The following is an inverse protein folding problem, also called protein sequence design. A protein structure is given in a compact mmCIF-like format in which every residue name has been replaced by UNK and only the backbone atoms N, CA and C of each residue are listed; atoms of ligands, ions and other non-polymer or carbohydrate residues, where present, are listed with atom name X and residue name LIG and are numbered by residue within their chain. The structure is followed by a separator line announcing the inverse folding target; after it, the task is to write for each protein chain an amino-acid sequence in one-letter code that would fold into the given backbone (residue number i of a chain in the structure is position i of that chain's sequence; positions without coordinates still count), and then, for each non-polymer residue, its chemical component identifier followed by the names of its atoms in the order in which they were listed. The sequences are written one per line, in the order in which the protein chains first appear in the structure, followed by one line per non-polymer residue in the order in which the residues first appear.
data_IF_583415736977
#
_entry.id   IF_583415736977
#
_cell.length_a   1.000
_cell.length_b   1.000
_cell.length_c   1.000
_cell.angle_alpha   90.00
_cell.angle_beta   90.00
_cell.angle_gamma   90.00
#
_symmetry.space_group_name_H-M   'P 1'
#
loop_
_entity.id
_entity.type
_entity.pdbx_description
1 polymer ?
#
# COMPACT_ATOMS: atom_id res chain seq x y z
N UNK A 1 21.05 -8.86 22.67
CA UNK A 1 21.18 -8.34 21.07
C UNK A 1 19.84 -9.29 20.34
N UNK A 2 18.57 -8.97 20.48
CA UNK A 2 17.42 -9.77 19.34
C UNK A 2 17.73 -9.05 17.98
N UNK A 3 18.53 -9.59 16.74
CA UNK A 3 18.15 -8.55 15.53
C UNK A 3 16.90 -9.03 15.03
N UNK A 4 15.99 -7.77 14.79
CA UNK A 4 14.83 -7.97 14.25
C UNK A 4 15.23 -9.29 13.20
N UNK A 5 14.38 -10.02 12.81
CA UNK A 5 14.26 -11.15 12.22
C UNK A 5 13.54 -10.96 11.08
N UNK A 6 14.46 -11.00 9.81
CA UNK A 6 13.84 -10.53 8.36
C UNK A 6 12.38 -10.94 8.43
N UNK A 7 11.89 -10.33 7.86
CA UNK A 7 10.12 -10.75 7.48
C UNK A 7 10.34 -11.28 6.43
N UNK A 8 10.17 -12.96 5.46
CA UNK A 8 10.50 -13.47 4.66
C UNK A 8 9.19 -14.05 4.42
N UNK A 9 7.95 -13.18 4.77
CA UNK A 9 6.37 -13.08 4.46
C UNK A 9 5.54 -14.76 5.20
N UNK A 10 4.80 -14.87 5.03
CA UNK A 10 4.05 -15.85 5.39
C UNK A 10 4.13 -17.16 4.58
N UNK A 11 4.27 -18.18 5.47
CA UNK A 11 4.50 -19.62 5.13
C UNK A 11 3.54 -20.35 5.35
N UNK A 12 2.98 -21.76 4.61
CA UNK A 12 1.84 -22.51 5.15
C UNK A 12 1.36 -22.23 6.54
N UNK A 13 2.20 -22.84 7.60
CA UNK A 13 2.13 -22.82 8.43
C UNK A 13 1.57 -21.47 9.68
N UNK A 14 2.31 -20.50 8.89
CA UNK A 14 1.71 -19.25 9.83
C UNK A 14 0.03 -19.14 9.10
N UNK A 15 -0.76 -19.34 8.32
CA UNK A 15 -1.96 -19.17 8.05
C UNK A 15 -2.51 -20.40 9.20
N UNK A 16 -2.53 -21.16 9.75
CA UNK A 16 -2.83 -22.06 10.06
C UNK A 16 -2.48 -21.45 11.83
N UNK A 17 -1.55 -21.18 12.04
CA UNK A 17 -1.12 -20.36 13.69
C UNK A 17 -2.31 -19.30 13.51
N UNK A 18 -2.08 -19.07 12.71
CA UNK A 18 -3.14 -17.57 12.31
C UNK A 18 -4.43 -17.66 12.49
N UNK A 19 -5.06 -18.65 12.69
CA UNK A 19 -6.39 -18.72 12.95
C UNK A 19 -6.78 -19.36 14.68
N UNK A 20 -5.35 -18.92 15.15
CA UNK A 20 -5.98 -18.77 16.90
C UNK A 20 -5.91 -17.42 16.46
N UNK A 21 -6.12 -16.01 17.17
CA UNK A 21 -6.31 -14.78 17.33
C UNK A 21 -5.05 -14.47 18.03
N UNK A 22 -4.73 -14.79 19.10
CA UNK A 22 -3.97 -14.47 19.74
C UNK A 22 -2.06 -15.16 19.33
N UNK A 23 -2.66 -15.64 18.35
CA UNK A 23 -0.89 -16.18 18.20
C UNK A 23 -0.58 -14.96 17.37
N UNK A 24 1.25 -14.89 18.04
CA UNK A 24 1.87 -13.41 17.64
C UNK A 24 3.32 -13.92 17.34
N UNK A 25 3.22 -15.14 17.13
CA UNK A 25 4.09 -16.50 15.97
C UNK A 25 3.77 -17.70 15.66
N UNK A 26 4.67 -17.74 14.36
CA UNK A 26 4.04 -19.25 14.09
C UNK A 26 5.25 -20.38 14.56
N UNK A 27 4.69 -21.33 15.48
CA UNK A 27 5.39 -22.46 16.39
C UNK A 27 6.51 -23.24 15.82
N UNK A 28 5.72 -23.29 14.11
CA UNK A 28 6.77 -23.99 13.42
C UNK A 28 8.09 -23.14 12.94
N UNK A 29 7.67 -22.13 12.09
CA UNK A 29 9.06 -21.46 11.55
C UNK A 29 9.40 -20.18 12.10
N UNK A 30 8.56 -19.64 13.67
CA UNK A 30 9.06 -18.41 14.42
C UNK A 30 8.59 -17.07 13.99
N UNK A 31 8.15 -17.11 12.42
CA UNK A 31 8.29 -15.96 12.15
C UNK A 31 6.52 -15.59 12.79
N UNK A 32 7.04 -13.99 12.86
CA UNK A 32 5.44 -13.15 13.25
C UNK A 32 4.63 -13.23 12.41
N UNK A 33 3.18 -13.32 13.03
CA UNK A 33 1.94 -13.37 12.48
C UNK A 33 1.72 -11.80 12.01
N UNK A 34 2.12 -11.16 11.18
CA UNK A 34 1.91 -9.73 10.65
C UNK A 34 0.39 -10.17 9.54
N UNK A 35 -0.59 -9.14 10.64
CA UNK A 35 -2.17 -9.43 10.17
C UNK A 35 -2.67 -8.28 9.34
N UNK A 36 -2.97 -8.33 8.50
CA UNK A 36 -4.08 -7.43 7.56
C UNK A 36 -4.58 -6.19 8.84
N UNK A 37 -5.12 -5.07 8.33
CA UNK A 37 -5.55 -3.92 9.10
C UNK A 37 -7.16 -4.32 9.36
N UNK A 38 -7.57 -4.94 8.55
CA UNK A 38 -8.88 -5.39 8.13
C UNK A 38 -8.50 -7.05 8.51
N UNK A 39 -8.04 -7.80 9.40
CA UNK A 39 -7.90 -9.08 9.18
C UNK A 39 -9.50 -9.96 10.07
N UNK A 40 -9.66 -9.39 10.80
CA UNK A 40 -11.12 -9.63 11.39
C UNK A 40 -12.28 -9.92 9.99
N UNK A 41 -12.24 -9.32 9.07
CA UNK A 41 -12.92 -9.20 7.76
C UNK A 41 -12.00 -10.15 6.70
N UNK A 42 -10.75 -10.03 6.05
CA UNK A 42 -10.39 -11.06 5.11
C UNK A 42 -9.28 -12.13 5.88
N UNK A 43 -8.96 -12.50 6.97
CA UNK A 43 -8.59 -13.13 8.07
C UNK A 43 -7.21 -13.67 6.87
N UNK A 44 -6.44 -12.18 6.78
CA UNK A 44 -5.43 -12.52 5.43
C UNK A 44 -4.31 -12.01 6.22
N UNK A 45 -3.10 -12.31 6.26
CA UNK A 45 -1.71 -12.16 6.56
C UNK A 45 -1.22 -10.88 5.19
N UNK A 46 -0.30 -10.12 6.12
CA UNK A 46 0.43 -9.60 4.89
C UNK A 46 1.09 -10.33 3.93
N UNK A 47 1.65 -10.26 2.90
CA UNK A 47 2.75 -10.91 2.20
C UNK A 47 4.25 -10.80 2.36
N UNK A 48 4.82 -10.90 1.84
CA UNK A 48 6.48 -10.36 2.05
C UNK A 48 7.15 -9.32 1.46
N UNK A 49 5.96 -8.69 1.21
CA UNK A 49 6.26 -6.97 0.18
C UNK A 49 5.26 -5.93 1.68
N UNK A 50 4.73 -6.79 2.73
CA UNK A 50 3.50 -5.75 3.50
C UNK A 50 2.30 -5.74 2.86
N UNK A 51 1.72 -6.22 1.96
CA UNK A 51 0.65 -5.82 1.10
C UNK A 51 0.02 -7.10 1.53
N UNK A 52 -1.43 -7.09 2.20
CA UNK A 52 -2.83 -7.98 2.37
C UNK A 52 -2.98 -8.28 0.54
N UNK A 53 -2.91 -9.77 0.14
CA UNK A 53 -3.12 -10.02 -0.70
C UNK A 53 -4.55 -9.75 -1.02
N UNK A 54 -5.24 -10.08 -0.02
CA UNK A 54 -6.74 -10.21 -0.47
C UNK A 54 -7.70 -8.83 -0.19
N UNK A 55 -7.27 -7.87 0.49
CA UNK A 55 -8.06 -6.59 0.39
C UNK A 55 -7.16 -5.61 -0.35
N UNK A 56 -6.15 -6.20 -1.16
CA UNK A 56 -5.63 -5.00 -1.99
C UNK A 56 -4.73 -5.47 -3.32
N UNK A 57 -6.04 -6.02 -4.24
CA UNK A 57 -5.88 -6.74 -5.46
C UNK A 57 -6.41 -6.10 -6.48
N UNK A 58 -5.51 -4.97 -6.88
CA UNK A 58 -5.68 -4.53 -7.81
C UNK A 58 -5.13 -5.32 -9.05
N UNK A 59 -6.22 -5.08 -10.37
CA UNK A 59 -5.64 -5.85 -11.87
C UNK A 59 -5.28 -4.58 -12.67
N UNK A 60 -4.68 -4.52 -13.60
CA UNK A 60 -4.58 -3.88 -15.04
C UNK A 60 -4.42 -5.29 -16.06
N UNK A 61 -5.51 -4.16 -17.39
CA UNK A 61 -5.24 -5.25 -18.41
C UNK A 61 -5.31 -4.22 -19.42
N UNK A 62 -5.12 -4.44 -21.01
CA UNK A 62 -5.32 -4.09 -21.87
C UNK A 62 -6.60 -4.52 -22.38
N UNK A 63 -7.54 -3.76 -22.50
CA UNK A 63 -8.81 -4.16 -23.56
C UNK A 63 -8.37 -4.97 -24.69
N UNK A 64 -9.47 -5.56 -24.39
CA UNK A 64 -9.64 -6.44 -26.54
C UNK A 64 -9.64 -5.15 -27.35
N UNK A 65 -8.98 -5.56 -28.99
CA UNK A 65 -9.06 -4.75 -29.29
C UNK A 65 -7.75 -3.67 -29.13
N UNK A 66 -7.13 -3.53 -28.37
CA UNK A 66 -5.96 -2.65 -28.48
C UNK A 66 -5.19 -2.64 -29.30
N UNK A 67 -4.59 -1.73 -29.92
CA UNK A 67 -3.45 -1.81 -31.12
C UNK A 67 -1.95 -2.63 -30.33
N UNK A 68 -1.99 -3.19 -31.62
CA UNK A 68 -0.37 -3.95 -30.94
C UNK A 68 1.14 -3.86 -31.65
N UNK A 69 0.57 -2.84 -32.53
CA UNK A 69 1.81 -1.86 -33.42
C UNK A 69 1.44 -0.54 -33.88
N UNK A 70 2.15 0.44 -34.24
CA UNK A 70 1.96 1.73 -34.67
C UNK A 70 3.07 2.11 -35.61
N UNK A 71 2.97 2.44 -36.60
CA UNK A 71 4.18 3.14 -37.63
C UNK A 71 4.30 4.33 -37.04
N UNK A 72 6.24 4.68 -37.15
CA UNK A 72 6.62 5.81 -37.34
C UNK A 72 6.05 7.20 -37.30
N UNK A 73 5.92 8.00 -36.82
CA UNK A 73 5.02 8.73 -36.97
C UNK A 73 3.43 8.93 -36.16
N UNK A 74 3.31 7.86 -35.76
CA UNK A 74 1.93 7.93 -35.17
C UNK A 74 1.99 8.13 -33.72
N UNK A 75 0.57 7.52 -32.94
CA UNK A 75 0.75 7.85 -31.85
C UNK A 75 -0.15 6.34 -31.46
N UNK A 76 0.28 5.61 -30.29
CA UNK A 76 -0.70 4.30 -29.85
C UNK A 76 -1.53 4.87 -28.45
N UNK A 77 -2.78 4.44 -28.77
CA UNK A 77 -3.53 4.73 -27.87
C UNK A 77 -3.79 2.92 -26.66
N UNK A 78 -3.67 3.23 -25.79
CA UNK A 78 -3.76 1.61 -24.87
C UNK A 78 -4.68 2.50 -23.95
N UNK A 79 -5.73 1.29 -24.36
CA UNK A 79 -7.27 1.16 -23.49
C UNK A 79 -6.96 0.47 -22.47
N UNK A 80 -6.66 0.90 -20.91
CA UNK A 80 -6.58 -0.01 -19.63
C UNK A 80 -7.87 -0.16 -18.73
N UNK A 81 -7.52 -1.09 -18.29
CA UNK A 81 -9.08 -1.74 -17.96
C UNK A 81 -8.38 -1.63 -16.45
N UNK A 82 -8.67 -0.79 -14.89
CA UNK A 82 -7.88 -1.25 -13.81
C UNK A 82 -9.33 -2.17 -13.32
N UNK A 83 -9.12 -2.63 -12.49
CA UNK A 83 -10.01 -3.94 -11.93
C UNK A 83 -9.62 -4.27 -10.38
N UNK A 84 -10.76 -4.03 -9.38
CA UNK A 84 -10.65 -4.64 -8.09
C UNK A 84 -11.12 -5.92 -7.77
N UNK A 85 -10.15 -7.07 -7.93
CA UNK A 85 -10.34 -8.24 -7.41
C UNK A 85 -10.36 -8.83 -6.03
N UNK A 86 -10.82 -8.05 -4.98
CA UNK A 86 -10.71 -8.36 -3.54
C UNK A 86 -11.70 -9.05 -3.39
N UNK A 87 -11.75 -10.16 -2.62
CA UNK A 87 -12.58 -11.18 -2.52
C UNK A 87 -13.15 -10.66 -0.79
N UNK A 88 -13.12 -9.57 -0.79
CA UNK A 88 -13.79 -9.01 0.66
C UNK A 88 -14.66 -7.37 0.02
N UNK A 89 -15.47 -7.32 1.22
CA UNK A 89 -16.01 -5.88 1.03
C UNK A 89 -15.44 -4.85 1.09
N UNK A 90 -14.11 -4.58 0.25
CA UNK A 90 -13.39 -3.50 0.45
C UNK A 90 -12.97 -3.05 -0.68
N UNK A 91 -13.77 -1.78 -1.21
CA UNK A 91 -13.40 -0.71 -2.05
C UNK A 91 -11.79 -0.61 -2.28
N UNK A 92 -11.39 -0.65 -3.27
CA UNK A 92 -9.70 0.27 -3.78
C UNK A 92 -10.15 1.68 -4.10
N UNK A 93 -9.12 2.66 -3.98
CA UNK A 93 -9.31 4.42 -4.40
C UNK A 93 -7.99 4.41 -4.98
N UNK A 94 -8.44 4.47 -6.33
CA UNK A 94 -7.40 4.82 -7.59
C UNK A 94 -6.88 6.08 -7.17
N UNK A 95 -5.99 6.54 -6.97
CA UNK A 95 -5.45 8.29 -6.19
C UNK A 95 -5.12 8.84 -7.42
N UNK A 96 -4.31 8.01 -8.16
CA UNK A 96 -3.53 8.92 -9.33
C UNK A 96 -2.83 7.74 -9.72
N UNK A 97 -2.32 8.08 -11.61
CA UNK A 97 -1.80 7.12 -12.49
C UNK A 97 -0.98 8.40 -13.55
N UNK A 98 0.33 7.52 -13.49
CA UNK A 98 1.16 8.16 -14.77
C UNK A 98 1.71 7.12 -15.43
N UNK A 99 1.64 7.84 -16.71
CA UNK A 99 2.88 6.78 -17.26
C UNK A 99 4.28 7.83 -17.60
N UNK A 100 5.17 6.54 -17.85
CA UNK A 100 6.86 7.27 -18.36
C UNK A 100 6.90 6.30 -19.72
N UNK A 101 7.28 7.39 -20.55
CA UNK A 101 8.28 6.55 -21.59
C UNK A 101 9.66 6.63 -21.80
N UNK A 102 10.01 6.83 -23.19
CA UNK A 102 11.42 6.59 -23.11
C UNK A 102 12.53 7.93 -22.88
N UNK A 103 11.52 8.74 -22.95
CA UNK A 103 12.01 10.56 -22.61
C UNK A 103 12.05 10.51 -21.03
N UNK A 104 11.70 9.21 -20.06
CA UNK A 104 12.16 9.28 -19.02
C UNK A 104 11.16 10.30 -18.37
N UNK A 105 10.11 11.47 -18.84
CA UNK A 105 9.26 11.93 -17.95
C UNK A 105 7.77 11.10 -17.59
N UNK A 106 7.71 11.50 -16.23
CA UNK A 106 6.19 11.07 -15.91
C UNK A 106 5.27 12.06 -16.33
N UNK A 107 4.35 11.33 -17.07
CA UNK A 107 2.96 11.97 -17.28
C UNK A 107 1.83 11.69 -16.37
N UNK A 108 0.94 12.70 -15.90
CA UNK A 108 0.22 12.17 -15.55
C UNK A 108 -1.18 11.78 -15.91
N UNK A 109 -1.51 10.72 -16.07
CA UNK A 109 -3.06 10.29 -16.67
C UNK A 109 -4.47 10.79 -15.78
N UNK A 110 -4.98 11.70 -16.23
CA UNK A 110 -6.88 11.68 -15.94
C UNK A 110 -7.16 10.59 -15.69
N UNK A 111 -8.19 10.43 -14.65
CA UNK A 111 -8.54 9.27 -14.40
C UNK A 111 -9.87 9.85 -14.10
N UNK A 112 -10.92 9.09 -14.86
CA UNK A 112 -12.55 9.23 -14.94
C UNK A 112 -13.23 8.83 -13.51
N UNK A 113 -12.21 8.03 -12.70
CA UNK A 113 -12.73 7.28 -11.24
C UNK A 113 -11.63 7.61 -10.23
N UNK A 114 -12.39 7.00 -8.75
CA UNK A 114 -11.55 7.12 -7.84
C UNK A 114 -11.87 6.06 -6.94
N UNK A 115 -12.69 5.61 -7.21
CA UNK A 115 -13.25 4.43 -6.54
C UNK A 115 -13.90 3.14 -7.11
N UNK A 116 -12.83 2.05 -6.89
CA UNK A 116 -13.54 0.62 -7.46
C UNK A 116 -13.85 -0.37 -6.25
N UNK A 117 -15.76 -0.20 -6.33
CA UNK A 117 -16.06 -1.76 -5.55
C UNK A 117 -15.29 -2.74 -5.49
N UNK A 118 -15.53 -3.73 -5.02
CA UNK A 118 -14.82 -5.21 -5.31
C UNK A 118 -15.75 -5.72 -6.47
N UNK A 119 -14.69 -6.49 -7.67
CA UNK A 119 -15.45 -7.01 -8.69
C UNK A 119 -15.88 -5.92 -9.45
N UNK A 120 -15.25 -4.41 -9.55
CA UNK A 120 -15.87 -3.25 -10.29
C UNK A 120 -14.39 -3.47 -11.15
N UNK A 121 -14.72 -3.10 -12.54
CA UNK A 121 -13.53 -2.43 -13.24
C UNK A 121 -14.18 -0.86 -13.78
N UNK A 122 -13.29 -0.36 -14.34
CA UNK A 122 -12.75 0.99 -15.10
C UNK A 122 -11.77 1.15 -16.13
N UNK A 123 -12.35 1.97 -16.96
CA UNK A 123 -11.52 2.10 -18.09
C UNK A 123 -10.60 3.46 -18.04
N UNK A 124 -9.09 3.25 -18.04
CA UNK A 124 -8.31 4.69 -18.45
C UNK A 124 -8.10 4.72 -19.75
N UNK A 125 -8.10 5.56 -20.85
CA UNK A 125 -7.47 6.11 -21.81
C UNK A 125 -6.24 6.26 -21.99
N UNK A 126 -5.04 5.84 -22.06
CA UNK A 126 -3.76 6.23 -22.09
C UNK A 126 -3.15 6.68 -23.57
N UNK A 127 -2.57 7.59 -23.67
CA UNK A 127 -2.47 7.55 -25.16
C UNK A 127 -0.88 7.78 -25.25
N UNK A 128 0.40 7.57 -25.91
CA UNK A 128 1.54 7.44 -26.17
C UNK A 128 1.37 9.13 -26.70
N UNK A 129 2.95 9.43 -26.73
CA UNK A 129 3.54 11.05 -27.72
C UNK A 129 3.70 9.78 -29.03
N UNK A 130 3.89 11.00 -29.92
CA UNK A 130 4.46 10.56 -31.18
C UNK A 130 5.46 9.95 -31.12
N UNK A 131 5.46 8.90 -31.98
CA UNK A 131 7.04 7.45 -31.72
C UNK A 131 7.59 7.88 -32.87
N UNK A 132 8.85 8.86 -32.52
CA UNK A 132 9.47 8.83 -33.75
C UNK A 132 10.52 7.47 -34.90
N UNK A 133 11.14 6.76 -33.80
CA UNK A 133 11.79 5.83 -34.11
C UNK A 133 11.34 4.51 -34.22
N UNK A 134 11.34 3.87 -35.01
CA UNK A 134 11.03 2.21 -35.79
C UNK A 134 11.78 1.25 -34.37
N UNK A 135 11.24 0.16 -34.00
CA UNK A 135 11.52 -0.71 -33.21
C UNK A 135 10.93 -0.61 -32.40
N UNK A 136 11.53 -1.50 -31.19
CA UNK A 136 10.79 -2.21 -30.15
C UNK A 136 10.87 -0.70 -28.48
N UNK A 137 9.10 -0.19 -28.38
CA UNK A 137 8.80 0.60 -27.56
C UNK A 137 8.26 0.29 -26.21
N UNK A 138 8.93 0.60 -25.05
CA UNK A 138 8.30 0.47 -23.80
C UNK A 138 7.45 1.93 -23.40
N UNK A 139 6.50 1.82 -22.57
CA UNK A 139 6.43 2.67 -21.52
C UNK A 139 5.81 2.08 -20.03
N UNK A 140 6.31 2.80 -19.24
CA UNK A 140 5.98 2.27 -17.69
C UNK A 140 4.80 2.93 -17.01
N UNK A 141 3.67 2.29 -16.89
CA UNK A 141 2.48 2.85 -16.03
C UNK A 141 2.46 2.55 -14.88
N UNK A 142 2.31 3.39 -13.76
CA UNK A 142 2.43 3.83 -12.34
C UNK A 142 1.17 4.30 -11.95
N UNK A 143 0.58 3.21 -10.39
CA UNK A 143 -0.43 4.13 -10.28
C UNK A 143 -0.75 3.98 -8.81
N UNK A 144 -0.68 4.94 -7.79
CA UNK A 144 -1.32 4.75 -6.44
C UNK A 144 -2.72 4.06 -6.28
N UNK A 145 -2.58 2.80 -5.45
CA UNK A 145 -4.10 2.54 -4.48
C UNK A 145 -3.69 2.27 -2.93
N UNK A 146 -5.05 2.79 -2.75
CA UNK A 146 -5.37 3.28 -1.42
C UNK A 146 -6.32 2.14 -0.94
N UNK A 147 -5.96 1.45 0.22
CA UNK A 147 -7.69 0.64 1.14
C UNK A 147 -7.88 1.43 2.48
N UNK A 148 -9.07 1.52 2.65
CA UNK A 148 -9.15 1.87 4.07
C UNK A 148 -10.08 0.82 4.95
N UNK A 149 -9.65 1.00 6.03
CA UNK A 149 -10.73 0.32 7.56
C UNK A 149 -10.45 1.03 8.48
N UNK A 150 -11.45 1.37 8.73
CA UNK A 150 -11.97 2.18 10.26
C UNK A 150 -11.31 4.13 9.82
N UNK A 151 -10.80 3.99 10.59
CA UNK A 151 -9.80 5.99 10.47
C UNK A 151 -7.93 5.40 9.91
N UNK A 152 -8.14 4.44 9.30
CA UNK A 152 -6.67 3.35 8.96
C UNK A 152 -6.66 3.61 7.35
N UNK A 153 -5.98 3.88 6.65
CA UNK A 153 -5.70 4.15 5.61
C UNK A 153 -4.27 3.55 5.21
N UNK A 154 -4.28 2.40 4.06
CA UNK A 154 -3.07 1.79 3.42
C UNK A 154 -2.57 2.38 1.99
N UNK A 155 -1.87 2.74 1.49
CA UNK A 155 -1.74 2.92 -0.25
C UNK A 155 -0.07 2.60 -0.05
N UNK A 156 -0.39 1.88 -1.25
CA UNK A 156 0.55 1.29 -2.54
C UNK A 156 0.78 1.79 -3.18
N UNK A 157 1.82 1.62 -4.37
CA UNK A 157 2.26 2.46 -5.19
C UNK A 157 2.50 0.73 -6.17
N UNK A 158 1.57 0.78 -7.37
CA UNK A 158 1.55 -0.03 -8.53
C UNK A 158 2.72 0.34 -10.06
N UNK A 159 3.38 -0.82 -10.41
CA UNK A 159 4.29 -0.31 -11.74
C UNK A 159 3.58 -2.02 -12.68
N UNK A 160 3.70 -1.39 -13.99
CA UNK A 160 3.88 -2.29 -14.86
C UNK A 160 4.41 -1.76 -16.14
N UNK A 161 5.36 -2.72 -17.02
CA UNK A 161 5.51 -2.04 -18.33
C UNK A 161 4.97 -2.93 -19.55
N UNK A 162 4.49 -1.97 -20.64
CA UNK A 162 3.58 -2.68 -21.71
C UNK A 162 5.21 -1.93 -22.84
N UNK A 163 5.25 -3.16 -23.47
CA UNK A 163 6.15 -3.14 -24.35
C UNK A 163 5.30 -3.28 -26.12
N UNK A 164 5.49 -2.28 -26.67
CA UNK A 164 5.24 -2.73 -28.29
C UNK A 164 6.09 -2.22 -29.22
N UNK A 165 6.00 -2.86 -30.63
CA UNK A 165 6.90 -2.33 -32.06
C UNK A 165 6.21 -1.29 -32.43
N UNK A 166 6.93 -0.44 -33.09
CA UNK A 166 6.87 0.39 -33.96
C UNK A 166 7.28 0.47 -34.98
N UNK A 167 6.82 0.11 -36.27
CA UNK A 167 7.04 -0.45 -37.70
C UNK A 167 7.88 0.87 -38.36
N UNK A 168 8.91 0.72 -39.26
CA UNK A 168 9.33 1.74 -40.38
C UNK A 168 8.23 1.91 -41.11
N UNK A 169 8.68 3.53 -41.41
CA UNK A 169 7.94 4.21 -42.49
C UNK A 169 8.18 3.53 -43.82
N UNK A 170 7.78 2.15 -44.26
CA UNK A 170 7.43 1.94 -45.31
C UNK A 170 6.81 1.97 -46.54
N UNK A 171 6.58 2.26 -47.51
CA UNK A 171 6.01 2.45 -48.85
C UNK A 171 4.66 1.54 -48.37
N UNK A 172 3.47 1.98 -48.76
CA UNK A 172 2.34 0.93 -48.62
C UNK A 172 2.18 0.33 -49.91
N UNK A 173 3.31 -0.86 -49.72
CA UNK A 173 2.89 -1.79 -50.45
C UNK A 173 1.43 -2.22 -50.71
N UNK A 174 0.90 -1.96 -51.59
CA UNK A 174 -0.68 -2.63 -52.05
C UNK A 174 -0.11 -3.93 -53.04
N UNK A 175 -0.27 -4.89 -51.51
CA UNK A 175 -0.06 -6.41 -51.58
C UNK A 175 -1.80 -6.36 -52.54
N UNK A 176 -1.23 -6.73 -53.50
CA UNK A 176 -2.11 -6.92 -54.43
C UNK A 176 -2.12 -8.65 -54.75
N UNK A 177 -2.66 -9.31 -53.91
CA UNK A 177 -3.16 -10.69 -53.78
C UNK A 177 -4.05 -11.14 -54.96
N UNK A 178 -3.11 -11.81 -56.24
CA UNK A 178 -3.93 -12.36 -57.03
C UNK A 178 -4.15 -13.52 -57.02
N UNK A 179 -5.36 -14.01 -57.10
CA UNK A 179 -5.37 -15.30 -56.97
C UNK A 179 -6.26 -15.52 -58.50
N UNK A 180 -5.02 -15.78 -59.00
CA UNK A 180 -5.44 -16.47 -60.86
C UNK A 180 -5.77 -18.27 -60.62
N UNK A 181 -6.91 -18.38 -60.49
CA UNK A 181 -7.28 -20.28 -60.55
C UNK A 181 -7.39 -20.24 -62.34
N UNK A 182 -6.25 -21.33 -62.30
CA UNK A 182 -5.52 -21.46 -63.67
C UNK A 182 -6.76 -22.51 -64.83
N UNK A 183 -8.12 -22.36 -64.46
CA UNK A 183 -8.45 -23.27 -65.12
C UNK A 183 -9.84 -22.72 -66.23
N UNK A 184 -9.18 -21.31 -66.11
CA UNK A 184 -10.04 -20.60 -67.55
C UNK A 184 -9.37 -19.53 -68.30
N UNK A 185 -8.16 -20.27 -69.31
CA UNK A 185 -7.65 -19.49 -69.90
C UNK A 185 -8.13 -19.69 -71.55
N UNK A 186 -9.38 -18.86 -71.89
CA UNK A 186 -10.02 -19.45 -72.65
C UNK A 186 -10.94 -18.58 -72.94
N UNK A 187 -11.55 -16.94 -72.74
CA UNK A 187 -11.62 -16.06 -73.95
C UNK A 187 -11.32 -14.36 -73.50
N UNK A 188 -11.42 -13.33 -73.81
CA UNK A 188 -10.60 -12.13 -73.89
C UNK A 188 -11.88 -12.04 -72.60
N UNK A 189 -11.23 -11.27 -71.15
CA UNK A 189 -12.01 -10.43 -70.83
C UNK A 189 -11.19 -9.10 -69.74
N UNK A 190 -12.03 -8.41 -70.43
CA UNK A 190 -11.58 -7.06 -69.57
C UNK A 190 -11.60 -6.84 -68.81
N UNK A 191 -10.79 -6.72 -67.37
CA UNK A 191 -11.11 -6.63 -66.08
C UNK A 191 -11.48 -5.01 -65.98
N UNK A 192 -12.74 -4.94 -65.57
CA UNK A 192 -13.21 -3.91 -65.75
C UNK A 192 -12.73 -3.64 -64.40
N UNK A 193 -12.01 -2.53 -63.95
CA UNK A 193 -11.40 -1.50 -62.83
C UNK A 193 -12.70 -1.01 -61.99
N UNK A 194 -13.55 -1.17 -61.01
CA UNK A 194 -14.25 -0.49 -60.64
C UNK A 194 -13.27 0.15 -59.34
N UNK A 195 -12.92 0.95 -59.31
CA UNK A 195 -11.92 2.07 -58.21
C UNK A 195 -12.73 2.28 -57.11
N UNK A 196 -13.54 0.98 -56.37
CA UNK A 196 -14.37 1.51 -54.71
C UNK A 196 -13.05 1.79 -54.42
N UNK A 197 -12.91 2.70 -53.84
CA UNK A 197 -12.20 3.11 -53.07
C UNK A 197 -12.82 3.05 -51.60
N UNK A 198 -12.19 1.82 -50.90
CA UNK A 198 -12.79 1.32 -49.80
C UNK A 198 -11.42 0.36 -49.05
N UNK A 199 -10.31 1.10 -49.29
CA UNK A 199 -9.07 0.75 -49.13
C UNK A 199 -8.47 2.14 -47.49
N UNK A 200 -9.48 2.56 -47.17
CA UNK A 200 -8.80 3.54 -45.94
C UNK A 200 -8.74 3.23 -44.67
N UNK A 201 -9.50 1.92 -44.45
CA UNK A 201 -10.19 1.46 -43.14
C UNK A 201 -9.20 0.35 -42.58
N UNK A 202 -8.29 -0.39 -43.46
CA UNK A 202 -7.02 -1.29 -42.96
C UNK A 202 -6.30 -0.82 -43.30
N UNK A 203 -5.66 0.17 -42.81
CA UNK A 203 -4.04 0.04 -42.43
C UNK A 203 -4.23 -1.05 -41.17
N UNK A 204 -4.23 -1.68 -41.38
CA UNK A 204 -4.02 -3.34 -40.29
C UNK A 204 -2.68 -2.91 -39.06
N UNK A 205 -3.72 -2.23 -38.35
CA UNK A 205 -2.69 -2.35 -36.36
C UNK A 205 -3.80 -3.54 -36.29
N UNK A 206 -2.61 -4.53 -36.00
CA UNK A 206 -2.43 -5.66 -35.34
C UNK A 206 -3.18 -5.34 -33.96
N UNK A 207 -4.37 -5.73 -33.68
CA UNK A 207 -5.26 -5.42 -32.67
C UNK A 207 -5.23 -7.25 -31.25
N UNK A 208 -4.95 -6.59 -30.46
CA UNK A 208 -5.37 -7.95 -29.57
C UNK A 208 -6.58 -8.26 -29.45
N UNK A 209 -6.78 -9.88 -29.55
CA UNK A 209 -8.32 -10.44 -29.95
C UNK A 209 -8.94 -10.87 -28.53
N UNK A 210 -8.20 -11.08 -27.10
CA UNK A 210 -8.43 -10.80 -25.90
C UNK A 210 -7.62 -9.93 -25.00
N UNK A 211 -8.71 -9.78 -24.01
CA UNK A 211 -7.59 -8.82 -22.57
C UNK A 211 -6.49 -9.17 -22.19
N UNK A 212 -5.42 -8.49 -22.52
CA UNK A 212 -3.84 -8.98 -21.74
C UNK A 212 -3.81 -8.19 -20.58
N UNK A 213 -3.65 -9.12 -19.47
CA UNK A 213 -3.48 -9.02 -18.19
C UNK A 213 -2.13 -8.54 -18.44
N UNK A 214 -2.04 -7.32 -17.07
CA UNK A 214 -0.73 -6.68 -17.16
C UNK A 214 -0.12 -7.66 -15.83
N UNK A 215 1.16 -7.87 -15.55
CA UNK A 215 1.76 -7.85 -14.32
C UNK A 215 2.08 -6.91 -13.90
N UNK A 216 1.38 -6.45 -12.43
CA UNK A 216 1.63 -5.68 -11.93
C UNK A 216 2.64 -5.81 -10.52
N UNK A 217 3.79 -5.19 -10.14
CA UNK A 217 4.71 -5.33 -9.30
C UNK A 217 4.25 -3.67 -8.23
N UNK A 218 4.46 -4.10 -7.24
CA UNK A 218 4.66 -3.28 -5.89
C UNK A 218 6.13 -2.60 -6.06
N UNK A 219 6.08 -1.10 -6.30
CA UNK A 219 7.18 -0.02 -6.67
C UNK A 219 7.52 0.46 -5.38
N UNK A 220 8.45 -0.11 -4.13
CA UNK A 220 8.44 0.37 -2.57
C UNK A 220 9.32 1.71 -3.12
N UNK A 221 10.35 1.84 -3.73
CA UNK A 221 10.75 3.05 -3.90
C UNK A 221 10.13 4.15 -4.58
N UNK A 222 9.10 3.66 -5.63
CA UNK A 222 8.78 5.06 -5.84
C UNK A 222 7.29 5.21 -4.63
N UNK A 223 6.98 4.30 -4.01
CA UNK A 223 6.18 4.42 -2.65
C UNK A 223 6.98 5.98 -2.11
N UNK A 224 8.14 5.35 -1.83
CA UNK A 224 9.15 6.47 -0.94
C UNK A 224 9.12 7.66 -1.43
N UNK A 225 9.39 7.93 -2.71
CA UNK A 225 10.06 9.19 -3.89
C UNK A 225 8.53 9.82 -4.01
N UNK A 226 6.97 9.72 -4.08
CA UNK A 226 6.07 10.18 -3.93
C UNK A 226 5.54 10.51 -2.15
N UNK A 227 6.21 9.94 -1.32
CA UNK A 227 5.75 10.56 0.24
C UNK A 227 4.17 9.67 0.02
N UNK A 228 3.88 8.27 -0.43
CA UNK A 228 2.68 7.27 0.33
C UNK A 228 3.39 6.67 1.18
N UNK A 229 4.77 6.12 1.46
CA UNK A 229 4.96 5.90 2.44
C UNK A 229 6.43 6.18 3.05
N UNK A 230 6.86 5.87 4.26
CA UNK A 230 7.88 6.22 5.29
C UNK A 230 8.10 7.52 5.44
N UNK A 231 8.98 8.07 5.93
CA UNK A 231 8.92 9.91 6.22
C UNK A 231 10.24 10.31 5.37
N UNK A 232 9.89 12.03 5.36
CA UNK A 232 10.33 12.62 4.08
C UNK A 232 12.27 12.25 3.98
N UNK A 233 12.10 12.22 5.56
CA UNK A 233 14.21 11.51 5.91
C UNK A 233 14.41 10.27 5.34
N UNK A 234 13.75 9.95 4.55
CA UNK A 234 13.70 8.44 4.11
C UNK A 234 13.45 7.42 4.82
N UNK A 235 13.41 7.71 5.99
CA UNK A 235 13.15 6.20 7.25
C UNK A 235 11.94 5.63 6.46
N UNK A 236 11.82 4.48 7.06
CA UNK A 236 10.72 3.84 6.66
C UNK A 236 10.44 2.95 8.12
N UNK A 237 9.38 2.78 8.70
CA UNK A 237 9.22 2.12 9.90
C UNK A 237 8.65 0.95 9.24
N UNK A 238 8.38 -0.54 9.32
CA UNK A 238 7.99 -1.58 8.66
C UNK A 238 7.32 -2.38 9.68
N UNK A 239 6.00 -2.78 9.52
CA UNK A 239 4.80 -3.70 10.42
C UNK A 239 5.18 -4.19 11.24
N UNK A 240 6.90 -4.90 10.71
CA UNK A 240 7.68 -6.26 11.59
C UNK A 240 8.92 -5.65 12.97
N UNK A 241 8.95 -4.52 12.47
CA UNK A 241 9.48 -3.42 13.76
C UNK A 241 9.47 -3.89 15.35
N UNK A 242 10.76 -4.22 16.11
CA UNK A 242 10.13 -4.56 16.96
C UNK A 242 10.03 -3.05 18.44
N UNK A 243 8.99 -3.71 19.09
CA UNK A 243 8.61 -2.63 20.35
C UNK A 243 9.37 -3.03 21.41
N UNK A 244 10.04 -2.11 21.99
CA UNK A 244 11.14 -2.63 23.52
C UNK A 244 9.84 -1.36 24.20
N UNK A 245 9.93 -2.23 25.81
CA UNK A 245 8.77 -1.27 26.34
C UNK A 245 9.93 -0.98 28.03
N UNK A 246 10.09 0.19 27.87
CA UNK A 246 11.39 0.64 28.93
C UNK A 246 10.49 1.58 30.16
N UNK A 247 10.67 1.64 31.67
CA UNK A 247 10.12 2.09 32.37
C UNK A 247 8.40 1.80 32.65
N UNK A 248 7.98 0.33 32.00
CA UNK A 248 7.11 -0.10 32.62
C UNK A 248 7.37 -1.35 33.81
N UNK A 249 6.54 -1.72 34.63
CA UNK A 249 6.62 -2.24 35.66
C UNK A 249 6.30 -4.02 35.12
N UNK A 250 6.64 -5.30 35.58
CA UNK A 250 6.54 -6.24 34.90
C UNK A 250 4.57 -6.66 34.57
N UNK A 251 4.31 -7.02 33.88
CA UNK A 251 2.84 -7.69 33.21
C UNK A 251 1.96 -5.94 33.03
N UNK A 252 2.74 -5.12 33.11
CA UNK A 252 1.72 -3.50 32.15
C UNK A 252 2.45 -3.42 30.58
N UNK A 253 3.29 -4.34 30.40
CA UNK A 253 3.46 -3.65 29.18
C UNK A 253 4.01 -5.37 28.14
N UNK A 254 3.49 -5.81 27.02
CA UNK A 254 3.91 -6.91 26.23
C UNK A 254 5.16 -7.19 26.34
N UNK A 255 5.52 -8.29 25.91
CA UNK A 255 6.90 -8.39 25.72
C UNK A 255 7.71 -8.02 24.07
N UNK A 256 8.86 -7.51 24.22
CA UNK A 256 9.42 -6.59 23.80
C UNK A 256 9.24 -7.96 22.11
N UNK A 257 9.25 -7.24 20.80
CA UNK A 257 9.09 -7.24 19.14
C UNK A 257 7.59 -6.45 18.79
N UNK A 258 7.25 -7.26 17.51
CA UNK A 258 6.19 -6.39 16.93
C UNK A 258 4.83 -6.24 17.20
N UNK A 259 4.02 -5.75 16.45
CA UNK A 259 2.70 -5.31 17.24
C UNK A 259 2.06 -6.46 16.63
N UNK A 260 1.84 -7.13 17.17
CA UNK A 260 1.15 -8.70 17.25
C UNK A 260 -0.51 -8.80 17.12
N UNK A 261 -0.63 -7.56 17.89
CA UNK A 261 -2.40 -7.61 18.24
C UNK A 261 -3.33 -7.81 16.71
N UNK A 262 -4.39 -7.97 17.32
CA UNK A 262 -5.13 -8.65 15.10
C UNK A 262 -5.73 -7.21 14.51
N UNK A 263 -5.58 -6.29 14.79
CA UNK A 263 -5.66 -5.34 14.04
C UNK A 263 -4.02 -4.49 13.91
N UNK A 264 -3.33 -5.00 14.39
CA UNK A 264 -1.80 -4.09 14.45
C UNK A 264 -1.94 -3.11 14.83
N UNK A 265 -2.86 -2.58 15.85
CA UNK A 265 -2.63 -1.33 17.00
C UNK A 265 -2.48 -2.21 18.58
N UNK A 266 -1.61 -1.45 18.47
CA UNK A 266 -1.24 -1.03 20.38
C UNK A 266 -1.89 -0.29 21.14
N UNK A 267 -3.18 -0.73 22.14
CA UNK A 267 -3.87 0.09 22.92
C UNK A 267 -3.54 0.32 24.21
N UNK A 268 -3.08 1.61 24.73
CA UNK A 268 -2.69 1.99 25.86
C UNK A 268 -3.12 2.90 26.51
N UNK A 269 -3.60 2.81 28.01
CA UNK A 269 -4.20 3.70 28.98
C UNK A 269 -3.97 2.85 30.30
N UNK A 270 -5.36 3.13 31.48
CA UNK A 270 -5.06 2.86 32.50
C UNK A 270 -5.23 1.42 33.13
N UNK A 271 -6.68 0.60 31.87
CA UNK A 271 -7.15 -0.46 32.50
C UNK A 271 -6.00 -2.09 32.37
N UNK A 272 -6.17 -2.72 33.22
CA UNK A 272 -5.33 -4.02 33.05
C UNK A 272 -5.36 -4.63 31.67
N UNK A 273 -4.32 -5.16 31.19
CA UNK A 273 -3.65 -6.05 29.86
C UNK A 273 -4.99 -7.67 30.48
N UNK A 274 -4.94 -7.92 31.66
CA UNK A 274 -5.38 -9.38 32.26
C UNK A 274 -6.66 -8.95 32.90
N UNK A 275 -7.22 -8.14 32.46
CA UNK A 275 -8.55 -7.71 33.16
C UNK A 275 -9.36 -8.71 32.16
N UNK A 276 -10.49 -8.97 32.77
CA UNK A 276 -11.61 -9.83 31.65
C UNK A 276 -12.10 -8.73 30.52
N UNK A 277 -12.09 -9.07 29.64
CA UNK A 277 -12.91 -8.26 28.47
C UNK A 277 -11.43 -6.75 28.34
N UNK A 278 -10.38 -7.11 28.41
CA UNK A 278 -9.43 -6.00 28.71
C UNK A 278 -9.03 -5.48 27.13
N UNK A 279 -8.97 -4.24 27.62
CA UNK A 279 -9.03 -2.80 26.61
C UNK A 279 -7.54 -2.57 25.83
N UNK A 280 -6.60 -2.82 26.71
CA UNK A 280 -5.53 -2.54 26.86
C UNK A 280 -4.78 -3.56 26.23
N UNK A 281 -3.57 -2.85 25.59
CA UNK A 281 -1.98 -4.15 25.76
C UNK A 281 -1.08 -3.28 26.75
N UNK A 282 -1.08 -2.41 26.92
CA UNK A 282 -0.15 -1.43 27.79
C UNK A 282 -0.76 -0.48 28.67
N UNK A 283 -0.21 -1.09 29.93
CA UNK A 283 -1.16 -0.12 31.13
C UNK A 283 -0.45 1.08 31.86
N UNK A 284 -0.86 1.69 31.63
CA UNK A 284 -0.57 3.16 32.26
C UNK A 284 -1.00 3.77 33.28
N UNK A 285 -0.41 4.30 34.60
CA UNK A 285 -0.13 4.36 35.77
C UNK A 285 0.63 5.20 36.14
N UNK A 286 0.39 6.27 36.78
CA UNK A 286 1.29 7.12 37.84
C UNK A 286 1.89 6.71 38.94
N UNK A 287 3.09 6.82 39.17
CA UNK A 287 3.60 6.19 40.17
C UNK A 287 4.77 7.14 41.00
N UNK A 288 4.62 6.97 42.30
CA UNK A 288 4.76 7.87 43.54
C UNK A 288 6.17 7.50 44.02
N UNK A 289 6.66 7.93 45.45
CA UNK A 289 7.95 7.31 45.97
C UNK A 289 7.01 5.77 46.76
N UNK A 290 6.13 6.13 47.11
CA UNK A 290 5.36 5.46 47.53
C UNK A 290 4.56 4.00 46.91
N UNK A 291 5.06 3.95 46.05
CA UNK A 291 3.86 3.01 44.85
C UNK A 291 2.79 3.96 43.90
N UNK A 292 2.19 3.18 43.43
CA UNK A 292 1.10 3.45 42.12
C UNK A 292 0.16 4.89 43.18
N UNK A 293 0.00 6.12 42.31
CA UNK A 293 -0.89 6.84 42.89
C UNK A 293 -2.22 6.80 42.17
N UNK A 294 -3.03 6.40 42.52
CA UNK A 294 -4.47 5.67 42.00
C UNK A 294 -5.49 6.45 41.97
N UNK A 295 -5.18 8.10 42.76
CA UNK A 295 -6.24 9.20 42.56
C UNK A 295 -5.48 9.92 41.01
N UNK A 296 -4.14 9.92 41.16
CA UNK A 296 -3.91 10.81 39.86
C UNK A 296 -3.81 10.11 38.44
N UNK A 297 -3.82 8.55 38.99
CA UNK A 297 -4.08 7.52 37.79
C UNK A 297 -5.29 7.79 37.46
N UNK A 298 -6.54 8.26 37.84
CA UNK A 298 -7.85 7.93 37.05
C UNK A 298 -8.24 8.80 35.89
N UNK A 299 -6.81 10.56 36.19
CA UNK A 299 -7.29 10.88 35.01
C UNK A 299 -6.59 10.39 33.48
N UNK A 300 -6.03 9.33 33.55
CA UNK A 300 -5.80 8.42 32.46
C UNK A 300 -6.83 7.88 32.19
N UNK A 301 -7.56 8.05 31.08
CA UNK A 301 -8.50 7.07 30.87
C UNK A 301 -8.23 5.57 30.71
N UNK A 302 -9.46 4.79 30.73
CA UNK A 302 -9.09 3.32 30.65
C UNK A 302 -8.47 2.61 29.57
N UNK A 303 -9.00 3.21 28.22
CA UNK A 303 -8.11 3.51 26.78
C UNK A 303 -7.76 4.92 26.43
N UNK A 304 -6.52 5.41 26.11
CA UNK A 304 -6.21 6.65 26.62
C UNK A 304 -5.57 7.10 24.66
N UNK A 305 -5.49 5.94 23.85
CA UNK A 305 -4.30 6.59 22.81
C UNK A 305 -3.95 4.83 22.30
N UNK A 306 -3.72 4.96 20.92
CA UNK A 306 -3.35 3.76 20.01
C UNK A 306 -2.04 3.97 19.72
N UNK A 307 -0.97 3.20 19.62
CA UNK A 307 0.03 3.22 19.19
C UNK A 307 -0.28 2.17 17.92
N UNK A 308 0.37 2.26 16.20
CA UNK A 308 0.41 1.84 15.06
C UNK A 308 0.83 2.42 13.74
N UNK A 309 1.10 1.02 13.02
CA UNK A 309 2.22 1.48 12.07
C UNK A 309 1.40 1.59 10.84
N UNK A 310 1.06 2.84 9.88
CA UNK A 310 0.73 3.20 8.87
C UNK A 310 1.19 3.48 7.67
N UNK A 311 1.44 2.89 6.22
CA UNK A 311 2.31 3.75 5.55
C UNK A 311 3.49 3.74 5.57
N UNK A 312 3.91 2.69 6.20
CA UNK A 312 5.56 2.73 7.04
C UNK A 312 5.71 3.77 7.75
N UNK A 313 4.94 4.09 8.97
CA UNK A 313 4.79 5.40 9.43
C UNK A 313 4.36 4.89 11.08
N UNK A 314 4.95 5.35 12.40
CA UNK A 314 4.37 5.21 13.55
C UNK A 314 3.63 6.14 13.62
N UNK A 315 2.15 6.21 13.81
CA UNK A 315 1.19 6.56 13.91
C UNK A 315 0.92 6.68 15.52
N UNK A 316 0.19 7.54 16.17
CA UNK A 316 -0.92 8.03 17.25
C UNK A 316 -1.96 8.51 16.71
N UNK A 317 -3.14 7.48 17.90
CA UNK A 317 -4.44 8.13 17.27
C UNK A 317 -5.13 8.43 19.36
N UNK A 318 -5.19 9.45 19.08
CA UNK A 318 -5.73 9.81 20.76
C UNK A 318 -7.71 9.36 20.87
N UNK A 319 -7.70 8.97 21.84
CA UNK A 319 -8.75 7.69 22.26
C UNK A 319 -9.69 8.76 23.67
N UNK A 320 -9.06 8.95 24.43
CA UNK A 320 -9.11 9.95 25.86
C UNK A 320 -10.16 10.78 25.46
N UNK A 321 -11.03 11.06 26.19
CA UNK A 321 -11.77 12.27 26.14
C UNK A 321 -11.71 13.38 26.16
N UNK A 322 -10.25 13.64 27.41
CA UNK A 322 -9.14 14.64 27.76
C UNK A 322 -8.10 14.99 26.84
N UNK A 323 -8.21 14.63 25.55
CA UNK A 323 -7.12 14.40 24.68
C UNK A 323 -5.88 14.36 25.63
N UNK A 324 -4.58 14.47 24.81
CA UNK A 324 -3.51 14.23 25.07
C UNK A 324 -2.01 15.47 24.72
N UNK A 325 -1.09 15.66 25.21
CA UNK A 325 -0.11 16.62 24.37
C UNK A 325 0.67 16.14 23.37
N UNK A 326 1.35 15.96 22.71
CA UNK A 326 2.49 15.86 21.77
C UNK A 326 3.42 16.49 21.61
N UNK A 327 4.45 16.51 22.19
CA UNK A 327 5.65 17.68 21.91
C UNK A 327 4.98 19.07 22.83
N UNK A 328 4.16 18.96 24.10
CA UNK A 328 3.57 20.41 23.94
C UNK A 328 2.28 20.83 23.54
N UNK A 329 1.82 20.28 22.13
CA UNK A 329 0.06 20.63 21.88
C UNK A 329 -0.13 19.79 21.71
N UNK A 330 -1.68 20.30 22.33
CA UNK A 330 -2.64 19.64 22.31
C UNK A 330 -3.55 18.36 21.60
N UNK A 331 -3.29 17.44 21.37
CA UNK A 331 -4.27 16.42 20.92
C UNK A 331 -5.33 16.14 21.01
N UNK A 332 -6.99 16.21 20.18
CA UNK A 332 -8.28 16.39 20.96
C UNK A 332 -8.41 14.55 20.61
N UNK A 333 -9.28 14.17 20.96
CA UNK A 333 -10.07 12.53 20.39
C UNK A 333 -10.36 12.71 19.64
N UNK A 334 -9.70 11.32 18.90
CA UNK A 334 -9.82 11.11 17.42
C UNK A 334 -9.10 11.96 16.54
N UNK A 335 -8.20 12.43 17.31
CA UNK A 335 -7.24 13.07 16.39
C UNK A 335 -6.01 11.97 15.80
N UNK A 336 -4.87 12.08 14.77
CA UNK A 336 -3.41 11.29 14.91
C UNK A 336 -2.57 12.10 14.64
N UNK A 337 -1.64 12.04 15.00
CA UNK A 337 -0.26 12.18 14.62
C UNK A 337 1.16 11.21 13.98
N UNK A 338 1.75 11.81 13.34
CA UNK A 338 3.10 10.89 12.77
C UNK A 338 3.79 11.17 14.10
N UNK A 339 4.30 9.78 14.31
CA UNK A 339 5.22 10.05 15.47
C UNK A 339 6.63 10.05 14.97
N UNK A 340 7.56 11.26 15.72
CA UNK A 340 9.42 11.18 15.13
C UNK A 340 10.06 10.70 16.23
N UNK A 341 11.31 10.18 15.93
CA UNK A 341 11.99 10.14 16.27
C UNK A 341 12.45 11.43 17.33
N UNK A 342 12.01 10.93 18.75
CA UNK A 342 12.40 11.84 20.05
C UNK A 342 10.98 12.56 21.11
N UNK A 343 9.90 12.37 19.81
CA UNK A 343 8.48 12.78 20.10
C UNK A 343 7.77 12.09 22.02
N UNK A 344 7.87 13.25 22.20
CA UNK A 344 7.43 13.05 24.26
C UNK A 344 5.53 13.16 23.47
N UNK A 345 5.00 12.07 24.04
CA UNK A 345 3.73 12.02 24.23
C UNK A 345 3.74 12.01 26.11
N UNK A 346 2.37 13.09 26.22
CA UNK A 346 2.63 13.81 27.82
C UNK A 346 0.36 13.59 27.86
N UNK A 347 -0.02 11.77 28.54
CA UNK A 347 -1.43 11.81 28.49
C UNK A 347 -2.14 12.62 29.50
N UNK A 348 -1.46 13.26 30.35
CA UNK A 348 -2.02 14.24 31.08
C UNK A 348 -2.19 15.74 30.33
N UNK A 349 -2.97 16.80 30.26
CA UNK A 349 -3.02 17.62 29.66
C UNK A 349 -2.56 18.96 30.45
N UNK A 350 -2.87 18.96 31.55
CA UNK A 350 -2.91 19.35 33.00
C UNK A 350 -1.82 19.68 34.03
N UNK A 351 -1.34 18.67 33.36
CA UNK A 351 0.39 17.83 34.50
C UNK A 351 0.96 17.46 33.49
N UNK A 352 1.29 17.58 32.56
CA UNK A 352 2.31 16.62 31.41
C UNK A 352 3.39 16.05 32.18
N UNK A 353 4.19 16.83 33.07
CA UNK A 353 5.07 16.04 33.75
C UNK A 353 4.88 14.93 34.76
N UNK A 354 3.34 14.78 35.23
CA UNK A 354 3.38 13.74 36.01
C UNK A 354 3.70 12.31 35.47
N UNK A 355 3.60 12.03 34.05
CA UNK A 355 3.85 10.97 33.40
C UNK A 355 3.79 10.88 31.49
N UNK A 356 5.10 11.05 30.84
CA UNK A 356 5.12 11.03 29.48
C UNK A 356 5.42 9.63 29.27
N UNK A 357 5.35 9.23 27.87
CA UNK A 357 5.92 8.59 26.50
C UNK A 357 7.24 9.01 26.05
N UNK A 358 8.35 8.56 26.01
CA UNK A 358 9.03 9.10 25.08
C UNK A 358 9.24 8.35 23.59
N UNK A 359 9.54 8.54 22.58
CA UNK A 359 9.46 7.35 21.33
C UNK A 359 11.13 8.07 20.97
N UNK A 360 11.69 6.48 20.54
CA UNK A 360 13.05 6.41 20.17
C UNK A 360 12.81 5.61 19.31
N UNK A 361 13.29 6.16 17.67
CA UNK A 361 13.57 5.00 16.84
C UNK A 361 14.82 4.63 16.59
N UNK A 362 15.66 3.29 16.84
CA UNK A 362 17.01 3.50 16.39
C UNK A 362 16.93 2.72 14.96
N UNK A 363 17.39 3.71 14.30
CA UNK A 363 17.76 3.18 12.56
C UNK A 363 18.38 2.05 12.31
N UNK A 364 18.11 1.11 11.83
CA UNK A 364 19.17 0.02 10.30
C UNK A 364 19.07 0.30 9.43
N UNK A 365 20.01 1.16 8.98
CA UNK A 365 20.26 2.11 7.43
C UNK A 365 18.89 2.93 7.18
N UNK A 366 18.42 2.83 6.47
CA UNK A 366 16.97 3.44 5.80
C UNK A 366 15.87 3.27 6.87
N UNK A 367 15.99 2.04 7.41
CA UNK A 367 14.73 1.21 8.57
C UNK A 367 15.09 1.56 9.37
N UNK A 368 13.51 1.29 10.19
CA UNK A 368 13.53 1.36 11.46
C UNK A 368 14.09 -0.23 12.59
N UNK A 369 14.79 -0.09 12.80
CA UNK A 369 15.50 -1.84 13.55
C UNK A 369 14.82 -1.78 14.66
N UNK A 370 14.44 -0.49 15.26
CA UNK A 370 13.80 -1.38 16.45
C UNK A 370 12.81 0.50 17.18
N UNK A 371 11.83 -0.01 17.90
CA UNK A 371 10.90 1.35 18.51
C UNK A 371 11.84 1.51 19.70
N UNK A 372 12.20 1.80 20.69
CA UNK A 372 12.29 2.12 22.22
C UNK A 372 11.09 2.98 22.54
N UNK A 373 10.07 2.41 23.41
CA UNK A 373 8.50 3.07 24.17
C UNK A 373 9.25 3.39 25.28
N UNK A 374 9.51 4.44 25.88
CA UNK A 374 10.28 4.61 27.49
C UNK A 374 8.81 5.57 28.08
N UNK A 375 8.42 4.70 29.13
CA UNK A 375 7.88 5.60 30.10
C UNK A 375 8.74 6.57 31.02
N UNK A 376 8.15 7.29 31.51
CA UNK A 376 8.70 8.22 32.35
C UNK A 376 7.91 8.59 33.48
N UNK A 377 8.29 8.84 34.57
CA UNK A 377 6.61 9.51 35.78
C UNK A 377 7.76 10.52 36.20
N UNK A 378 7.09 11.51 36.47
CA UNK A 378 7.67 12.92 37.35
C UNK A 378 7.75 12.31 38.69
N UNK A 379 9.20 12.77 39.47
CA UNK A 379 8.56 12.78 40.78
C UNK A 379 7.70 13.48 41.14
N UNK A 380 7.46 13.96 42.05
CA UNK A 380 6.50 15.35 42.46
C UNK A 380 7.49 16.01 43.24
N UNK A 381 7.74 17.36 42.49
CA UNK A 381 8.41 18.72 43.05
C UNK A 381 7.44 18.30 44.42
N UNK A 382 7.81 18.08 45.60
CA UNK A 382 7.38 18.96 46.73
C UNK A 382 6.55 20.46 46.64
#
# INVERSE_FOLDING_TARGET
MIQSPTFLGPQPCCHRTALDPRATFCDECGQPILRCMASEECGALLDASGQCPVCVAPELSLNAGAAASVRVGGSLALPLVVANLSRVNRPLFIEAMWVRGEDGQKREVELPFHRLNPGASAEVGVRTGRLETAGMHRIDIMFVAATRFLWREERYVFTTSVAFPVEEEGPSEIVQNYNIHADEIGAGMTIYNPTRIQKEREAGIATHAEPIVLTLQRADTMEKELGQRGYEDGLSVPRSVAFEWVGFDDGQAPDPGPIRTHGGVVSIGRASPHDPGAQNDVRLLISGPDGVDQEASVYISRRHFFLYIENDRLMLRVESKNGLRLNGDMLAKGETARLKNGDVIAPLVRRPEAISVMITIEKLVDEAGRILVRRRVGTRGK
#
